data_IF_828475213419
#
_entry.id   IF_828475213419
#
_cell.length_a   1.000
_cell.length_b   1.000
_cell.length_c   1.000
_cell.angle_alpha   90.00
_cell.angle_beta   90.00
_cell.angle_gamma   90.00
#
_symmetry.space_group_name_H-M   'P 1'
#
loop_
_entity.id
_entity.type
_entity.pdbx_description
1 polymer ?
#
# COMPACT_ATOMS: atom_id res chain seq x y z
N UNK A 1 -37.39 -14.72 -43.95
CA UNK A 1 -36.92 -14.89 -42.96
C UNK A 1 -35.65 -13.85 -42.35
N UNK A 2 -35.23 -12.57 -42.77
CA UNK A 2 -34.79 -12.09 -42.13
C UNK A 2 -34.99 -11.12 -40.78
N UNK A 3 -36.24 -10.83 -41.08
CA UNK A 3 -37.02 -10.22 -39.53
C UNK A 3 -36.40 -11.15 -38.34
N UNK A 4 -36.73 -12.46 -38.60
CA UNK A 4 -36.25 -13.60 -37.44
C UNK A 4 -34.47 -13.48 -37.26
N UNK A 5 -33.88 -13.00 -37.97
CA UNK A 5 -32.35 -13.27 -37.63
C UNK A 5 -32.15 -12.00 -36.94
N UNK A 6 -32.67 -10.52 -37.48
CA UNK A 6 -32.35 -9.61 -36.53
C UNK A 6 -32.69 -9.40 -35.22
N UNK A 7 -34.25 -10.35 -35.02
CA UNK A 7 -34.46 -10.10 -33.47
C UNK A 7 -33.66 -11.18 -32.77
N UNK A 8 -33.22 -11.95 -33.16
CA UNK A 8 -32.32 -13.14 -32.65
C UNK A 8 -31.06 -12.66 -31.97
N UNK A 9 -30.48 -11.66 -33.17
CA UNK A 9 -29.41 -10.79 -33.08
C UNK A 9 -29.06 -9.59 -32.23
N UNK A 10 -30.43 -9.01 -32.22
CA UNK A 10 -30.76 -7.88 -30.65
C UNK A 10 -30.76 -8.41 -29.34
N UNK A 11 -31.26 -9.70 -29.34
CA UNK A 11 -31.39 -10.58 -27.93
C UNK A 11 -30.10 -10.54 -27.66
N UNK A 12 -29.26 -11.30 -28.71
CA UNK A 12 -27.69 -11.19 -28.10
C UNK A 12 -26.93 -10.28 -28.19
N UNK A 13 -27.54 -9.22 -27.79
CA UNK A 13 -26.39 -7.95 -27.97
C UNK A 13 -27.31 -7.54 -26.76
N UNK A 14 -28.57 -7.56 -26.22
CA UNK A 14 -29.05 -7.28 -24.90
C UNK A 14 -28.32 -8.29 -23.98
N UNK A 15 -28.36 -9.54 -24.04
CA UNK A 15 -27.63 -10.36 -23.07
C UNK A 15 -26.10 -10.01 -22.58
N UNK A 16 -25.31 -9.97 -24.10
CA UNK A 16 -24.29 -9.37 -24.09
C UNK A 16 -23.99 -8.06 -23.64
N UNK A 17 -24.92 -6.84 -22.98
CA UNK A 17 -24.90 -5.76 -22.25
C UNK A 17 -25.03 -6.23 -21.03
N UNK A 18 -25.82 -7.09 -20.78
CA UNK A 18 -26.02 -7.46 -19.41
C UNK A 18 -24.99 -7.58 -18.44
N UNK A 19 -24.72 -8.75 -19.19
CA UNK A 19 -23.00 -9.57 -18.83
C UNK A 19 -22.09 -8.51 -18.33
N UNK A 20 -22.07 -7.60 -19.05
CA UNK A 20 -21.24 -6.54 -19.13
C UNK A 20 -20.96 -5.35 -18.16
N UNK A 21 -23.03 -5.25 -17.92
CA UNK A 21 -22.87 -4.09 -16.90
C UNK A 21 -22.67 -4.68 -15.32
N UNK A 22 -23.31 -6.15 -15.24
CA UNK A 22 -23.29 -7.18 -14.43
C UNK A 22 -21.59 -7.34 -13.91
N UNK A 23 -20.39 -7.64 -14.57
CA UNK A 23 -19.08 -7.68 -14.96
C UNK A 23 -18.78 -6.36 -13.99
N UNK A 24 -19.07 -5.23 -14.75
CA UNK A 24 -18.10 -4.03 -14.50
C UNK A 24 -19.12 -3.64 -13.06
N UNK A 25 -20.31 -3.70 -12.56
CA UNK A 25 -20.51 -3.73 -11.16
C UNK A 25 -19.69 -4.84 -10.07
N UNK A 26 -19.48 -5.76 -10.47
CA UNK A 26 -18.77 -6.87 -9.69
C UNK A 26 -17.12 -6.32 -8.96
N UNK A 27 -16.81 -5.90 -10.82
CA UNK A 27 -15.63 -5.87 -10.51
C UNK A 27 -15.15 -3.59 -9.53
N UNK A 28 -16.08 -3.21 -9.38
CA UNK A 28 -16.46 -1.99 -8.71
C UNK A 28 -16.52 -2.49 -7.19
N UNK A 29 -17.58 -3.01 -7.03
CA UNK A 29 -17.42 -3.68 -5.57
C UNK A 29 -15.71 -4.28 -5.41
N UNK A 30 -15.43 -4.94 -5.80
CA UNK A 30 -14.36 -5.99 -6.01
C UNK A 30 -13.18 -4.75 -5.40
N UNK A 31 -13.07 -4.06 -6.14
CA UNK A 31 -12.27 -2.27 -6.34
C UNK A 31 -13.09 -1.35 -4.59
N UNK A 32 -14.08 -1.52 -4.47
CA UNK A 32 -14.55 -1.18 -3.06
C UNK A 32 -14.63 0.33 -3.74
N UNK A 33 -14.90 0.58 -4.86
CA UNK A 33 -15.44 2.01 -5.77
C UNK A 33 -16.81 1.96 -6.60
N UNK A 34 -17.54 3.37 -6.13
CA UNK A 34 -18.72 3.28 -6.67
C UNK A 34 -18.96 2.93 -8.18
N UNK A 35 -17.85 3.94 -9.02
CA UNK A 35 -18.10 3.33 -10.00
C UNK A 35 -18.62 4.34 -11.09
N UNK A 36 -18.66 5.95 -10.66
CA UNK A 36 -19.01 7.12 -11.10
C UNK A 36 -17.89 7.64 -11.49
N UNK A 37 -16.79 7.74 -11.44
CA UNK A 37 -15.30 8.19 -11.50
C UNK A 37 -14.53 7.29 -11.31
N UNK A 38 -14.40 6.67 -11.97
CA UNK A 38 -13.34 5.21 -11.75
C UNK A 38 -11.18 5.89 -11.84
N UNK A 39 -11.50 6.48 -12.79
CA UNK A 39 -10.04 7.40 -12.57
C UNK A 39 -10.00 8.15 -11.42
N UNK A 40 -10.87 8.91 -10.62
CA UNK A 40 -10.47 9.64 -9.81
C UNK A 40 -10.52 8.93 -8.31
N UNK A 41 -11.31 8.24 -8.45
CA UNK A 41 -11.51 6.65 -7.05
C UNK A 41 -10.46 5.99 -6.76
N UNK A 42 -9.86 5.33 -8.09
CA UNK A 42 -8.76 4.68 -8.39
C UNK A 42 -7.79 5.76 -7.72
N UNK A 43 -7.41 7.17 -8.13
CA UNK A 43 -6.08 8.09 -7.80
C UNK A 43 -6.20 8.49 -5.86
N UNK A 44 -7.47 8.90 -5.68
CA UNK A 44 -7.59 9.13 -4.04
C UNK A 44 -7.38 7.52 -3.28
N UNK A 45 -7.99 6.08 -4.00
CA UNK A 45 -7.20 5.25 -3.45
C UNK A 45 -6.03 5.06 -3.38
N UNK A 46 -4.93 5.12 -4.18
CA UNK A 46 -3.35 5.29 -4.31
C UNK A 46 -2.73 6.34 -3.49
N UNK A 47 -3.37 7.47 -2.91
CA UNK A 47 -3.30 8.57 -2.44
C UNK A 47 -3.18 7.91 -1.00
N UNK A 48 -4.08 7.37 -0.69
CA UNK A 48 -4.02 7.40 0.83
C UNK A 48 -3.53 6.07 0.99
N UNK A 49 -2.41 5.56 0.59
CA UNK A 49 -1.57 4.21 1.27
C UNK A 49 -0.54 5.36 1.51
N UNK A 50 0.09 5.90 0.56
CA UNK A 50 1.35 6.70 1.53
C UNK A 50 0.96 7.82 2.20
N UNK A 51 0.11 8.43 2.49
CA UNK A 51 -0.20 8.98 3.12
C UNK A 51 -0.40 8.29 4.74
N UNK A 52 -0.24 6.99 4.87
CA UNK A 52 -0.85 5.86 5.76
C UNK A 52 0.78 5.94 5.91
N UNK A 53 1.37 5.28 5.55
CA UNK A 53 2.49 5.19 5.58
C UNK A 53 3.69 6.72 6.41
N UNK A 54 2.88 7.54 5.62
CA UNK A 54 3.82 9.18 6.22
C UNK A 54 3.49 9.18 7.54
N UNK A 55 2.26 8.60 7.78
CA UNK A 55 1.88 9.06 9.21
C UNK A 55 2.26 8.21 10.50
N UNK A 56 2.02 7.18 9.76
CA UNK A 56 2.69 5.67 10.83
C UNK A 56 4.17 5.81 11.22
N UNK A 57 4.75 6.89 10.10
CA UNK A 57 6.45 7.11 9.87
C UNK A 57 6.99 7.84 10.95
N UNK A 58 5.66 9.02 11.11
CA UNK A 58 6.02 10.57 11.54
C UNK A 58 6.56 10.72 12.64
N UNK A 59 7.91 11.48 13.61
CA UNK A 59 8.62 11.26 14.66
C UNK A 59 7.88 11.74 15.71
N UNK A 60 7.23 12.79 15.15
CA UNK A 60 6.38 14.07 16.64
C UNK A 60 5.00 13.14 16.89
N UNK A 61 4.28 11.86 16.73
CA UNK A 61 3.05 11.66 17.24
C UNK A 61 2.74 10.01 16.32
N UNK A 62 3.70 9.08 16.19
CA UNK A 62 3.17 7.84 15.20
C UNK A 62 3.55 6.92 16.25
N UNK A 63 2.76 5.89 16.01
CA UNK A 63 2.40 4.66 16.13
C UNK A 63 4.14 3.65 16.22
N UNK A 64 5.16 4.56 15.49
CA UNK A 64 6.69 3.45 15.26
C UNK A 64 7.64 4.06 16.65
N UNK A 65 7.48 5.33 16.82
CA UNK A 65 8.47 5.81 18.16
C UNK A 65 7.47 5.35 19.35
N UNK A 66 6.46 4.99 19.42
CA UNK A 66 5.52 4.35 20.60
C UNK A 66 5.82 2.95 21.07
N UNK A 67 6.51 2.20 20.26
CA UNK A 67 7.26 1.34 20.01
C UNK A 67 8.68 1.14 21.04
N UNK A 68 9.86 2.09 20.93
CA UNK A 68 10.25 2.74 21.52
C UNK A 68 10.51 2.10 23.22
N UNK A 69 9.89 1.70 24.12
CA UNK A 69 10.41 1.70 25.53
C UNK A 69 9.83 0.18 25.24
N UNK A 70 8.36 -0.67 24.36
CA UNK A 70 8.59 -1.99 24.40
C UNK A 70 9.83 -2.56 23.61
N UNK A 71 10.34 -2.05 22.71
CA UNK A 71 11.38 -2.60 21.83
C UNK A 71 12.97 -2.63 23.59
N UNK A 72 13.07 -1.64 24.12
CA UNK A 72 13.71 -1.94 25.62
C UNK A 72 13.38 -2.46 26.28
N UNK A 73 12.26 -2.63 26.89
CA UNK A 73 11.72 -4.13 27.76
C UNK A 73 11.96 -5.44 27.22
N UNK A 74 11.76 -5.34 25.88
CA UNK A 74 12.03 -6.53 25.09
C UNK A 74 13.29 -6.85 25.30
N UNK A 75 14.36 -6.04 24.87
CA UNK A 75 15.91 -6.24 24.95
C UNK A 75 16.42 -6.57 26.17
N UNK A 76 16.19 -5.70 26.97
CA UNK A 76 16.20 -5.95 28.73
C UNK A 76 15.89 -7.48 29.47
N UNK A 77 14.78 -8.11 28.97
CA UNK A 77 13.97 -9.37 28.89
C UNK A 77 15.30 -10.11 28.10
N UNK A 78 15.50 -10.33 26.93
CA UNK A 78 16.49 -11.02 26.35
C UNK A 78 17.72 -10.96 26.84
N UNK A 79 18.17 -9.98 27.59
CA UNK A 79 19.52 -9.77 28.22
C UNK A 79 20.06 -10.42 28.94
N UNK A 80 18.90 -10.77 30.26
CA UNK A 80 18.29 -11.46 31.20
C UNK A 80 18.26 -13.20 30.92
N UNK A 81 17.86 -13.61 29.96
CA UNK A 81 17.58 -14.59 29.51
C UNK A 81 18.73 -15.00 28.94
N UNK A 82 19.15 -14.13 28.14
CA UNK A 82 20.64 -14.64 27.33
C UNK A 82 22.12 -14.06 27.94
N UNK A 83 22.61 -14.46 29.14
CA UNK A 83 23.71 -14.33 30.73
C UNK A 83 24.74 -14.72 29.86
N UNK A 84 24.57 -14.65 28.63
CA UNK A 84 26.22 -14.81 27.57
C UNK A 84 26.68 -14.04 26.91
N UNK A 85 28.15 -14.39 26.72
CA UNK A 85 29.00 -12.91 26.26
C UNK A 85 29.17 -12.80 24.27
N UNK A 86 27.21 -13.85 23.81
CA UNK A 86 26.78 -13.63 22.08
C UNK A 86 25.63 -12.88 22.76
N UNK A 87 25.27 -12.02 23.35
CA UNK A 87 24.24 -11.48 23.16
C UNK A 87 24.37 -9.89 22.70
N UNK A 88 23.84 -10.47 21.06
CA UNK A 88 24.29 -8.56 20.47
C UNK A 88 23.04 -8.29 20.55
N UNK A 89 22.91 -6.87 20.90
CA UNK A 89 21.56 -5.65 20.90
C UNK A 89 21.09 -5.97 19.61
N UNK A 90 22.01 -5.64 18.42
CA UNK A 90 21.58 -4.82 16.93
C UNK A 90 20.86 -6.33 16.41
N UNK A 91 20.89 -7.28 16.74
CA UNK A 91 20.28 -8.51 15.98
C UNK A 91 18.87 -8.70 16.32
N UNK A 92 18.38 -8.23 18.07
CA UNK A 92 17.30 -8.10 18.07
C UNK A 92 16.28 -7.40 17.16
N UNK A 93 15.20 -7.00 16.97
CA UNK A 93 14.32 -6.39 16.13
C UNK A 93 14.72 -5.31 14.96
N UNK A 94 15.85 -5.75 14.27
CA UNK A 94 16.82 -4.40 13.49
C UNK A 94 16.06 -3.74 13.18
N UNK A 95 14.61 -4.39 12.32
CA UNK A 95 13.67 -3.36 11.25
C UNK A 95 13.27 -2.11 12.13
N UNK A 96 12.18 -2.97 13.50
CA UNK A 96 11.42 -1.90 14.23
C UNK A 96 12.44 -0.90 14.88
N UNK A 97 13.88 -1.31 15.25
CA UNK A 97 15.10 0.05 15.29
C UNK A 97 15.23 0.85 14.30
N UNK A 98 15.33 -0.03 13.31
CA UNK A 98 15.72 1.54 12.00
C UNK A 98 14.43 2.16 11.65
N UNK A 99 12.99 1.71 11.60
CA UNK A 99 11.81 2.05 11.61
C UNK A 99 11.67 3.47 12.87
N UNK A 100 12.27 3.04 14.13
CA UNK A 100 11.85 4.21 15.21
C UNK A 100 13.01 5.35 14.94
N UNK A 101 14.21 4.85 14.09
CA UNK A 101 15.65 5.83 13.93
C UNK A 101 15.57 6.73 12.54
N UNK A 102 14.68 5.84 11.63
CA UNK A 102 15.27 6.31 10.10
C UNK A 102 13.80 6.76 9.68
N UNK A 103 12.35 6.60 10.75
CA UNK A 103 11.31 5.97 10.17
C UNK A 103 10.83 5.77 8.24
N UNK A 104 10.21 6.65 7.69
CA UNK A 104 9.76 6.37 5.80
C UNK A 104 10.83 6.85 5.47
N UNK A 105 12.16 5.13 5.10
CA UNK A 105 13.13 5.26 4.61
C UNK A 105 12.88 5.20 2.87
N UNK A 106 13.30 5.06 1.79
CA UNK A 106 13.23 4.51 1.11
C UNK A 106 14.00 3.51 1.24
N UNK A 107 13.73 2.16 0.06
CA UNK A 107 14.53 0.65 -0.31
C UNK A 107 16.00 1.22 -0.34
N UNK A 108 16.29 2.29 -1.19
CA UNK A 108 17.52 2.47 -1.12
C UNK A 108 18.53 2.94 -0.46
N UNK A 109 18.01 4.01 0.82
CA UNK A 109 18.48 4.27 1.88
C UNK A 109 18.73 3.42 2.82
N UNK A 110 17.84 2.19 2.96
CA UNK A 110 17.61 1.18 3.43
C UNK A 110 18.63 -0.01 3.58
N UNK A 111 19.47 -0.27 1.90
CA UNK A 111 20.23 -0.98 1.32
C UNK A 111 21.72 -0.11 1.60
N UNK A 112 21.50 1.05 1.43
CA UNK A 112 23.16 1.90 1.66
C UNK A 112 23.61 2.54 2.46
N UNK A 113 23.20 1.97 3.55
CA UNK A 113 23.01 2.35 5.44
C UNK A 113 23.26 3.94 5.57
N UNK A 114 21.44 4.50 4.95
CA UNK A 114 21.82 5.87 4.86
C UNK A 114 21.51 7.05 3.90
N UNK A 115 22.34 6.18 2.78
CA UNK A 115 22.21 7.19 1.09
C UNK A 115 21.44 7.92 0.80
N UNK A 116 20.77 8.93 1.19
CA UNK A 116 19.36 9.44 0.01
C UNK A 116 20.16 9.26 -0.95
N UNK A 117 18.72 8.74 -1.50
CA UNK A 117 18.64 8.85 -3.30
C UNK A 117 19.34 10.34 -3.78
N UNK A 118 19.80 10.53 -4.90
CA UNK A 118 20.22 11.79 -5.56
C UNK A 118 18.61 12.39 -6.11
N UNK A 119 17.71 11.13 -6.80
CA UNK A 119 16.65 11.66 -7.64
C UNK A 119 15.97 10.31 -7.01
N UNK A 120 14.81 10.57 -6.82
CA UNK A 120 13.49 9.32 -6.88
C UNK A 120 12.87 9.89 -8.10
N UNK A 121 13.03 8.75 -9.05
CA UNK A 121 12.11 9.11 -10.41
C UNK A 121 10.57 8.13 -10.04
N UNK A 122 9.74 9.33 -9.95
CA UNK A 122 8.35 8.83 -10.24
C UNK A 122 8.11 8.33 -11.37
N UNK A 123 6.73 7.33 -11.80
CA UNK A 123 6.12 7.89 -12.79
C UNK A 123 5.06 8.47 -13.22
N UNK A 124 5.35 9.70 -13.87
CA UNK A 124 4.38 10.50 -13.97
C UNK A 124 3.09 9.92 -14.62
N UNK A 125 2.18 9.59 -13.48
CA UNK A 125 0.46 9.90 -14.04
C UNK A 125 -0.16 11.12 -14.77
N UNK A 126 0.25 10.07 -16.20
CA UNK A 126 0.25 11.46 -17.72
C UNK A 126 -1.54 11.59 -18.03
N UNK A 127 -2.22 11.63 -16.81
CA UNK A 127 -3.86 11.63 -17.23
C UNK A 127 -4.22 12.75 -17.24
N UNK A 128 -5.03 13.18 -18.59
CA UNK A 128 -5.47 14.38 -19.12
C UNK A 128 -6.84 14.52 -18.15
N UNK A 129 -7.50 15.09 -17.64
CA UNK A 129 -8.60 15.06 -16.91
C UNK A 129 -9.42 16.01 -18.26
N UNK A 130 -10.38 15.46 -18.87
CA UNK A 130 -11.46 15.89 -19.70
C UNK A 130 -12.67 15.56 -19.24
#
# INVERSE_FOLDING_TARGET
NVAFEINALKKQIDKTIHEIEKQYAQLCVDMSIKGDNVQLELIQRIEYLPNICKQLASRDKSFIPLLEPALEFYIEFMKYFHSSSKFNHEEFSPLIKYLIENGNTTVYQYRTDGDVPVNVEQPSLNYKFT
#
